data_IF_540307065254
#
_entry.id   IF_540307065254
#
_cell.length_a   1.000
_cell.length_b   1.000
_cell.length_c   1.000
_cell.angle_alpha   90.00
_cell.angle_beta   90.00
_cell.angle_gamma   90.00
#
_symmetry.space_group_name_H-M   'P 1'
#
loop_
_entity.id
_entity.type
_entity.pdbx_description
1 polymer ?
#
# COMPACT_ATOMS: atom_id res chain seq x y z
N UNK A 1 -5.33 19.07 -5.58
CA UNK A 1 -5.09 18.28 -6.38
C UNK A 1 -5.52 16.75 -6.72
N UNK A 2 -5.44 16.11 -5.71
CA UNK A 2 -5.89 14.47 -5.31
C UNK A 2 -7.43 14.06 -5.49
N UNK A 3 -7.99 15.16 -5.10
CA UNK A 3 -9.33 15.25 -5.88
C UNK A 3 -9.82 14.74 -7.01
N UNK A 4 -9.04 15.85 -7.78
CA UNK A 4 -9.12 15.83 -9.12
C UNK A 4 -8.44 15.12 -9.75
N UNK A 5 -7.31 14.60 -9.33
CA UNK A 5 -6.86 13.62 -9.99
C UNK A 5 -7.95 12.40 -10.09
N UNK A 6 -8.30 12.07 -8.43
CA UNK A 6 -9.74 10.97 -8.56
C UNK A 6 -10.53 10.90 -9.63
N UNK A 7 -11.07 12.02 -9.52
CA UNK A 7 -12.25 12.25 -10.19
C UNK A 7 -12.13 12.13 -11.98
N UNK A 8 -10.71 12.54 -12.30
CA UNK A 8 -10.00 12.06 -13.78
C UNK A 8 -10.06 10.65 -13.82
N UNK A 9 -9.09 10.36 -12.84
CA UNK A 9 -9.48 8.59 -13.34
C UNK A 9 -10.28 7.61 -13.48
N UNK A 10 -11.26 8.29 -12.39
CA UNK A 10 -12.23 7.58 -12.14
C UNK A 10 -13.54 7.74 -13.37
N UNK A 11 -13.35 9.11 -14.18
CA UNK A 11 -13.82 9.20 -15.34
C UNK A 11 -13.18 7.92 -16.65
N UNK A 12 -12.07 8.48 -16.87
CA UNK A 12 -11.11 7.92 -17.61
C UNK A 12 -11.38 6.08 -17.86
N UNK A 13 -11.13 5.66 -16.31
CA UNK A 13 -11.62 3.88 -15.60
C UNK A 13 -12.73 3.86 -16.39
N UNK A 14 -13.89 4.68 -16.35
CA UNK A 14 -15.65 4.23 -16.39
C UNK A 14 -15.40 4.44 -18.78
N UNK A 15 -14.87 5.18 -18.80
CA UNK A 15 -14.94 5.17 -20.29
C UNK A 15 -14.29 4.27 -21.04
N UNK A 16 -12.97 3.59 -20.93
CA UNK A 16 -12.16 2.72 -21.43
C UNK A 16 -12.44 1.67 -21.24
N UNK A 17 -13.15 1.34 -19.66
CA UNK A 17 -13.45 0.10 -19.52
C UNK A 17 -12.48 -1.07 -19.23
N UNK A 18 -11.08 -0.89 -18.57
CA UNK A 18 -10.11 -1.51 -18.49
C UNK A 18 -10.55 -3.29 -18.03
N UNK A 19 -11.03 -4.01 -18.38
CA UNK A 19 -11.25 -5.38 -17.60
C UNK A 19 -12.47 -6.09 -18.45
N UNK A 20 -13.17 -5.76 -19.37
CA UNK A 20 -14.03 -6.20 -20.52
C UNK A 20 -13.18 -6.78 -21.22
N UNK A 21 -13.08 -8.05 -20.98
CA UNK A 21 -12.82 -8.71 -22.15
C UNK A 21 -11.24 -10.05 -21.51
N UNK A 22 -11.67 -9.86 -20.23
CA UNK A 22 -10.99 -10.62 -19.58
C UNK A 22 -11.41 -12.36 -19.19
N UNK A 23 -11.02 -12.99 -19.73
CA UNK A 23 -11.37 -14.62 -19.92
C UNK A 23 -11.58 -15.02 -17.90
N UNK A 24 -12.10 -14.57 -17.14
CA UNK A 24 -12.74 -14.46 -16.07
C UNK A 24 -13.56 -15.25 -15.60
N UNK A 25 -13.68 -16.35 -15.72
CA UNK A 25 -15.05 -16.78 -15.24
C UNK A 25 -15.33 -16.66 -13.55
N UNK A 26 -16.48 -16.26 -14.00
CA UNK A 26 -16.86 -15.32 -12.30
C UNK A 26 -17.01 -16.49 -11.36
N UNK A 27 -17.24 -17.99 -11.88
CA UNK A 27 -17.95 -18.98 -11.46
C UNK A 27 -16.57 -19.49 -10.38
N UNK A 28 -15.15 -19.41 -10.54
CA UNK A 28 -13.90 -19.61 -9.89
C UNK A 28 -13.52 -18.37 -9.36
N UNK A 29 -13.81 -17.14 -9.02
CA UNK A 29 -13.48 -16.03 -8.15
C UNK A 29 -13.80 -17.21 -6.59
N UNK A 30 -12.61 -17.30 -6.11
CA UNK A 30 -12.49 -17.42 -4.74
C UNK A 30 -13.11 -16.17 -4.05
N UNK A 31 -14.63 -16.13 -3.51
CA UNK A 31 -15.32 -15.29 -2.33
C UNK A 31 -14.27 -15.21 -1.48
N UNK A 32 -13.83 -15.79 -1.00
CA UNK A 32 -12.20 -15.39 0.05
C UNK A 32 -11.92 -14.21 0.09
N UNK A 33 -11.43 -14.40 -1.62
CA UNK A 33 -10.62 -13.26 -1.96
C UNK A 33 -10.97 -11.64 -1.53
N UNK A 34 -12.41 -12.22 -2.06
CA UNK A 34 -13.36 -10.84 -2.04
C UNK A 34 -13.38 -10.23 -0.38
N UNK A 35 -14.18 -11.17 0.14
CA UNK A 35 -14.03 -10.93 1.53
C UNK A 35 -13.57 -9.78 2.38
N UNK A 36 -12.16 -10.05 1.90
CA UNK A 36 -11.02 -8.81 2.77
C UNK A 36 -11.21 -7.51 2.12
N UNK A 37 -11.09 -7.53 0.50
CA UNK A 37 -12.04 -6.15 0.35
C UNK A 37 -13.18 -5.33 0.84
N UNK A 38 -14.33 -6.29 0.58
CA UNK A 38 -15.75 -6.18 1.69
C UNK A 38 -15.03 -5.28 3.04
N UNK A 39 -14.51 -6.06 3.43
CA UNK A 39 -14.55 -5.67 5.12
C UNK A 39 -13.58 -4.61 4.92
N UNK A 40 -12.45 -4.35 4.35
CA UNK A 40 -11.81 -3.31 4.14
C UNK A 40 -12.72 -1.81 3.88
N UNK A 41 -13.70 -1.98 2.49
CA UNK A 41 -14.65 -1.35 2.11
C UNK A 41 -16.04 -0.86 3.26
N UNK A 42 -16.26 -1.56 4.44
CA UNK A 42 -16.87 -1.75 5.34
C UNK A 42 -16.37 -0.75 6.67
N UNK A 43 -15.21 -1.19 6.70
CA UNK A 43 -14.57 -0.24 7.52
C UNK A 43 -14.49 1.26 7.22
N UNK A 44 -14.10 1.15 5.68
CA UNK A 44 -14.25 2.58 5.17
C UNK A 44 -15.22 3.80 5.38
N UNK A 45 -16.64 2.86 5.57
CA UNK A 45 -17.79 3.33 5.10
C UNK A 45 -18.75 3.34 6.82
N UNK A 46 -17.56 2.42 7.43
CA UNK A 46 -18.86 3.06 9.00
C UNK A 46 -17.62 3.86 10.11
N UNK A 47 -16.86 4.23 9.85
CA UNK A 47 -15.86 4.99 11.14
C UNK A 47 -16.17 6.68 11.03
N UNK A 48 -16.95 6.93 9.71
CA UNK A 48 -16.69 8.26 10.41
C UNK A 48 -15.27 9.31 10.43
N UNK A 49 -15.32 10.86 10.06
CA UNK A 49 -14.23 11.46 10.75
C UNK A 49 -14.53 11.23 11.93
N UNK A 50 -14.91 11.00 12.72
CA UNK A 50 -14.80 10.72 14.10
C UNK A 50 -13.73 9.75 15.01
N UNK A 51 -14.41 8.69 14.44
CA UNK A 51 -13.95 7.25 14.83
C UNK A 51 -12.20 7.23 13.81
N UNK A 52 -12.22 8.30 12.87
CA UNK A 52 -10.42 8.17 11.93
C UNK A 52 -9.88 8.76 13.21
N UNK A 53 -10.28 9.75 13.38
CA UNK A 53 -9.34 10.75 14.80
C UNK A 53 -9.02 10.10 15.86
N UNK A 54 -9.95 8.92 16.55
CA UNK A 54 -9.86 8.63 17.61
C UNK A 54 -8.84 6.86 17.01
N UNK A 55 -8.87 6.48 16.09
CA UNK A 55 -8.12 5.70 15.71
C UNK A 55 -6.58 6.05 14.75
N UNK A 56 -6.55 7.41 14.81
CA UNK A 56 -4.78 7.65 15.31
C UNK A 56 -4.14 7.45 16.40
N UNK A 57 -4.66 7.74 17.47
CA UNK A 57 -3.99 7.82 18.96
C UNK A 57 -4.00 6.14 19.01
N UNK A 58 -2.84 5.53 19.18
CA UNK A 58 -3.01 4.14 19.16
C UNK A 58 -2.90 3.90 20.73
N UNK A 59 -3.78 2.95 21.14
CA UNK A 59 -3.71 2.31 22.46
C UNK A 59 -2.28 1.95 23.10
N UNK A 60 -1.91 1.17 22.51
CA UNK A 60 -0.45 0.99 22.68
C UNK A 60 0.62 1.06 21.69
N UNK A 61 1.94 1.55 21.73
CA UNK A 61 3.05 1.27 21.31
C UNK A 61 3.11 0.16 19.93
N UNK A 62 3.14 -0.72 20.45
CA UNK A 62 3.41 -2.07 20.16
C UNK A 62 1.99 -2.68 19.28
N UNK A 63 1.19 -2.41 20.00
CA UNK A 63 -0.25 -3.18 18.80
C UNK A 63 -0.38 -2.19 17.31
N UNK A 64 -0.06 -1.07 17.55
CA UNK A 64 0.38 0.17 16.16
C UNK A 64 1.06 -0.88 15.39
N UNK A 65 2.05 -1.42 15.66
CA UNK A 65 3.18 -2.17 15.03
C UNK A 65 2.80 -3.17 14.45
N UNK A 66 2.66 -4.28 14.76
CA UNK A 66 1.20 -5.96 14.84
C UNK A 66 0.32 -5.96 13.80
N UNK A 67 -0.16 -4.42 14.72
CA UNK A 67 -1.84 -4.42 13.13
C UNK A 67 -1.41 -4.07 11.73
N UNK A 68 -0.26 -3.84 11.50
CA UNK A 68 0.36 -2.95 10.20
C UNK A 68 -0.47 -1.53 10.19
N UNK A 69 -0.97 -0.88 11.17
CA UNK A 69 -1.79 0.68 10.90
C UNK A 69 -0.74 1.75 10.10
N UNK A 70 -0.49 1.79 9.22
CA UNK A 70 0.36 3.06 8.95
C UNK A 70 0.50 4.36 9.70
N UNK A 71 -1.02 4.55 9.81
CA UNK A 71 -1.37 5.53 10.32
C UNK A 71 -0.87 6.12 11.82
N UNK A 72 -1.28 5.28 12.56
CA UNK A 72 -1.24 5.21 14.06
C UNK A 72 0.67 4.86 14.61
N UNK A 73 1.31 4.11 13.26
CA UNK A 73 2.53 3.89 13.30
C UNK A 73 3.46 5.75 13.02
N UNK A 74 3.11 6.11 11.69
CA UNK A 74 3.53 7.65 12.09
C UNK A 74 3.16 8.72 13.02
N UNK A 75 2.04 8.52 13.66
CA UNK A 75 1.68 9.69 14.28
C UNK A 75 2.72 9.24 15.82
N UNK A 76 2.51 7.95 16.15
CA UNK A 76 3.86 7.92 17.21
C UNK A 76 5.45 7.97 16.87
N UNK A 77 5.62 8.19 15.51
CA UNK A 77 6.87 8.23 14.90
C UNK A 77 7.23 9.37 15.16
N UNK A 78 6.14 10.28 14.73
CA UNK A 78 6.29 12.13 14.94
C UNK A 78 6.19 12.39 16.53
N UNK A 79 5.84 12.25 17.33
CA UNK A 79 5.70 13.01 18.74
C UNK A 79 7.11 11.79 19.13
N UNK A 80 7.67 11.01 18.28
CA UNK A 80 8.74 10.42 19.41
C UNK A 80 9.92 11.42 18.67
N UNK A 81 9.69 11.36 17.72
CA UNK A 81 10.83 12.09 16.79
C UNK A 81 10.90 13.65 17.50
N UNK A 82 10.02 14.39 17.64
CA UNK A 82 9.84 15.44 18.15
C UNK A 82 10.07 15.47 19.67
N UNK A 83 10.10 14.47 20.98
CA UNK A 83 10.78 14.33 21.87
C UNK A 83 11.87 14.26 21.67
N UNK A 84 12.26 13.31 20.84
CA UNK A 84 14.20 13.20 20.58
C UNK A 84 14.87 14.47 20.24
N UNK A 85 14.23 14.93 19.21
CA UNK A 85 14.86 16.48 19.06
C UNK A 85 14.76 17.69 19.99
N UNK A 86 13.49 17.75 21.35
CA UNK A 86 13.34 18.19 22.41
C UNK A 86 14.48 17.50 23.73
N UNK A 87 15.13 17.10 23.67
CA UNK A 87 15.75 15.90 24.80
C UNK A 87 17.22 16.58 24.03
N UNK A 88 17.40 16.56 23.00
CA UNK A 88 18.91 17.12 22.74
C UNK A 88 19.82 16.77 23.21
N UNK A 89 21.26 17.55 22.96
CA UNK A 89 22.67 17.04 23.04
C UNK A 89 23.12 15.49 22.74
N UNK A 90 24.12 14.99 23.52
CA UNK A 90 24.93 13.44 23.36
C UNK A 90 23.66 12.46 23.16
N UNK A 91 23.00 12.07 24.35
CA UNK A 91 21.97 11.31 24.26
C UNK A 91 20.94 11.44 23.34
N UNK A 92 20.46 12.46 22.67
CA UNK A 92 19.78 12.69 21.20
C UNK A 92 20.42 11.73 20.29
N UNK A 93 21.13 12.44 20.04
CA UNK A 93 22.25 12.42 18.52
C UNK A 93 22.40 11.30 18.41
N UNK A 94 23.25 10.56 19.95
CA UNK A 94 22.96 8.41 20.00
C UNK A 94 22.06 7.98 19.50
N UNK A 95 21.06 8.04 19.77
CA UNK A 95 19.49 7.74 19.45
C UNK A 95 19.19 8.01 17.55
N UNK A 96 19.30 9.39 17.23
CA UNK A 96 19.44 9.63 16.12
C UNK A 96 20.35 8.67 15.17
N UNK A 97 21.25 9.05 15.55
CA UNK A 97 22.63 7.60 14.53
C UNK A 97 22.30 6.43 14.19
N UNK A 98 21.50 6.03 15.51
CA UNK A 98 20.95 4.89 15.25
C UNK A 98 20.09 4.44 14.76
N UNK A 99 18.87 5.50 14.58
CA UNK A 99 18.17 5.06 13.57
C UNK A 99 18.62 5.16 12.49
N UNK A 100 19.44 6.53 12.05
CA UNK A 100 19.96 6.45 10.63
C UNK A 100 20.84 5.30 10.15
N UNK A 101 21.45 5.02 11.35
CA UNK A 101 22.17 3.40 10.56
C UNK A 101 20.81 2.00 10.33
N UNK A 102 19.98 1.96 11.01
CA UNK A 102 18.76 1.34 10.68
C UNK A 102 18.30 1.44 9.22
N UNK A 103 17.60 2.36 9.14
CA UNK A 103 17.63 2.77 7.97
C UNK A 103 17.83 3.19 6.80
N UNK A 104 19.13 2.87 6.98
CA UNK A 104 20.49 2.48 5.78
C UNK A 104 20.45 1.20 5.49
N UNK A 105 20.10 0.37 6.64
CA UNK A 105 20.05 -0.98 6.61
C UNK A 105 18.70 -1.39 5.80
N UNK A 106 18.01 -0.76 6.12
CA UNK A 106 16.41 -0.88 5.51
C UNK A 106 16.34 -0.48 4.08
N UNK A 107 17.33 0.81 3.49
CA UNK A 107 17.17 0.87 1.87
C UNK A 107 18.15 0.19 1.38
N UNK A 108 19.43 -0.39 2.17
CA UNK A 108 20.16 -1.28 1.37
C UNK A 108 18.97 -3.05 1.10
N UNK A 109 18.68 -3.36 2.06
CA UNK A 109 17.74 -4.30 2.21
C UNK A 109 16.53 -4.25 0.60
N UNK A 110 15.83 -2.95 0.76
CA UNK A 110 15.19 -2.80 -0.20
C UNK A 110 15.85 -2.41 -1.66
N UNK A 111 17.13 -1.97 -1.78
CA UNK A 111 17.76 -2.25 -2.85
C UNK A 111 18.06 -3.41 -3.49
N UNK A 112 18.45 -4.62 -2.37
CA UNK A 112 18.49 -5.89 -3.16
C UNK A 112 17.11 -6.50 -3.59
N UNK A 113 16.04 -6.43 -2.36
CA UNK A 113 14.56 -6.88 -3.23
C UNK A 113 14.37 -6.08 -4.64
N UNK A 114 14.63 -4.93 -4.91
CA UNK A 114 13.96 -4.22 -5.93
C UNK A 114 15.18 -4.88 -7.13
N UNK A 115 16.02 -5.44 -7.02
CA UNK A 115 17.35 -5.66 -8.00
C UNK A 115 17.23 -7.44 -7.92
N UNK A 116 16.10 -7.69 -7.17
CA UNK A 116 15.20 -9.21 -7.42
C UNK A 116 13.89 -9.28 -7.80
N UNK A 117 13.25 -8.03 -7.94
CA UNK A 117 12.24 -8.09 -8.66
C UNK A 117 11.88 -8.27 -9.99
N UNK A 118 12.94 -8.51 -10.76
CA UNK A 118 12.94 -8.77 -12.63
C UNK A 118 12.46 -10.10 -12.55
N UNK A 119 13.29 -11.02 -11.73
CA UNK A 119 12.75 -12.43 -11.73
C UNK A 119 11.18 -12.56 -11.40
N UNK A 120 10.98 -12.00 -10.21
CA UNK A 120 9.23 -12.05 -9.50
C UNK A 120 8.95 -10.98 -10.38
N UNK A 121 8.96 -10.24 -11.03
CA UNK A 121 7.64 -9.98 -12.30
C UNK A 121 7.25 -10.91 -13.10
N UNK A 122 8.79 -11.44 -13.92
CA UNK A 122 8.47 -12.15 -15.30
C UNK A 122 7.97 -13.44 -14.64
N UNK A 123 8.03 -13.72 -12.78
CA UNK A 123 6.84 -15.49 -12.50
C UNK A 123 6.00 -14.63 -12.89
N UNK A 124 5.70 -13.41 -12.39
CA UNK A 124 4.03 -13.07 -12.41
C UNK A 124 3.14 -12.72 -13.12
N UNK A 125 4.08 -12.41 -14.82
CA UNK A 125 3.74 -12.42 -15.68
C UNK A 125 3.65 -13.63 -16.63
N UNK A 126 4.58 -14.53 -16.17
CA UNK A 126 4.01 -15.95 -17.07
C UNK A 126 2.93 -16.52 -15.94
N UNK A 127 2.67 -16.29 -14.74
CA UNK A 127 1.52 -17.26 -14.04
C UNK A 127 0.28 -16.18 -14.60
N UNK A 128 0.34 -14.61 -14.87
CA UNK A 128 -1.29 -14.31 -15.50
C UNK A 128 -1.55 -15.09 -16.74
N UNK A 129 0.19 -14.77 -17.40
CA UNK A 129 -0.31 -15.13 -19.12
C UNK A 129 -1.12 -17.00 -18.64
N UNK A 130 -0.02 -17.43 -18.42
CA UNK A 130 -0.99 -18.99 -18.20
C UNK A 130 -2.08 -19.23 -17.62
N UNK A 131 -2.73 -18.75 -16.42
CA UNK A 131 -3.75 -18.80 -15.77
C UNK A 131 -4.68 -18.05 -16.73
N UNK A 132 -4.51 -17.12 -17.13
CA UNK A 132 -5.59 -15.92 -17.65
C UNK A 132 -5.70 -15.78 -19.04
N UNK A 133 -4.45 -16.68 -20.01
CA UNK A 133 -4.44 -16.25 -21.07
C UNK A 133 -3.54 -14.96 -21.45
N UNK A 134 -2.87 -15.07 -23.32
CA UNK A 134 -2.46 -13.64 -23.54
C UNK A 134 -3.41 -12.35 -23.98
N UNK A 135 -4.89 -12.53 -23.61
CA UNK A 135 -5.68 -11.65 -23.40
C UNK A 135 -5.68 -10.95 -22.46
N UNK A 136 -5.35 -11.32 -21.15
CA UNK A 136 -4.91 -10.76 -20.26
C UNK A 136 -4.06 -9.49 -20.11
N UNK A 137 -3.01 -10.06 -20.96
CA UNK A 137 -1.43 -9.05 -21.23
C UNK A 137 -2.57 -7.82 -22.13
N UNK A 138 -2.84 -7.74 -22.78
CA UNK A 138 -3.89 -6.67 -23.81
C UNK A 138 -4.49 -5.91 -22.50
N UNK A 139 -5.21 -6.47 -21.71
CA UNK A 139 -6.28 -5.79 -20.42
C UNK A 139 -5.37 -4.76 -19.41
N UNK A 140 -4.12 -5.64 -19.32
CA UNK A 140 -3.19 -4.72 -18.48
C UNK A 140 -2.31 -3.87 -19.04
N UNK A 141 -1.88 -3.88 -20.32
CA UNK A 141 -1.43 -2.86 -21.04
C UNK A 141 -2.15 -2.15 -21.43
N UNK A 142 -3.62 -1.86 -21.56
CA UNK A 142 -4.67 -1.11 -21.99
C UNK A 142 -4.82 -0.09 -20.56
N UNK A 143 -5.03 -0.68 -19.37
CA UNK A 143 -4.61 0.21 -17.96
C UNK A 143 -3.28 0.57 -17.51
N UNK A 144 -2.21 -0.29 -18.26
CA UNK A 144 -0.93 0.91 -18.04
C UNK A 144 -1.17 2.51 -18.94
N UNK A 145 -1.61 1.92 -20.33
CA UNK A 145 -1.90 3.21 -20.97
C UNK A 145 -2.69 4.28 -20.45
N UNK A 146 -3.35 4.00 -20.08
CA UNK A 146 -4.71 4.76 -19.26
C UNK A 146 -4.19 5.54 -18.46
N UNK A 147 -3.54 5.01 -17.35
CA UNK A 147 -2.76 5.37 -16.29
C UNK A 147 -2.05 6.12 -16.40
N UNK A 148 -0.98 6.70 -17.51
CA UNK A 148 0.20 7.43 -18.14
C UNK A 148 -0.41 8.13 -19.09
#
# INVERSE_FOLDING_TARGET
>A
MTTVALVVGLILAYLFGPGHGMNIDTSTLDAKALGNYASNAQKLKGEGIGSFLLNIIPSTSFDALSRNDVLQVLFFAIIFGVSLALVGGEKGERISSFIDAVSTVLFRAMGLIVRFAPIGVLGAVAYTVGKYGVGSLKQLLSLVALFY
#
